data_IF_967322326001
#
_entry.id   IF_967322326001
#
_cell.length_a   1.000
_cell.length_b   1.000
_cell.length_c   1.000
_cell.angle_alpha   90.00
_cell.angle_beta   90.00
_cell.angle_gamma   90.00
#
_symmetry.space_group_name_H-M   'P 1'
#
loop_
_entity.id
_entity.type
_entity.pdbx_description
1 polymer ?
#
# COMPACT_ATOMS: atom_id res chain seq x y z
N UNK A 1 -8.27 13.61 -1.22
CA UNK A 1 -7.96 12.04 -1.99
C UNK A 1 -6.97 11.24 -1.93
N UNK A 2 -6.30 11.14 -0.63
CA UNK A 2 -4.94 10.52 -1.27
C UNK A 2 -5.43 8.88 -1.75
N UNK A 3 -5.87 8.42 -3.05
CA UNK A 3 -5.41 7.44 -3.39
C UNK A 3 -3.90 6.84 -3.69
N UNK A 4 -3.84 6.02 -2.04
CA UNK A 4 -2.28 5.61 -2.04
C UNK A 4 -2.05 3.97 -2.82
N UNK A 5 -1.31 4.95 -4.31
CA UNK A 5 -0.95 4.00 -4.93
C UNK A 5 0.34 3.11 -4.82
N UNK A 6 0.10 1.73 -5.25
CA UNK A 6 0.94 0.81 -4.50
C UNK A 6 2.06 0.46 -5.98
N UNK A 7 3.27 1.19 -5.97
CA UNK A 7 4.01 0.83 -7.21
C UNK A 7 5.26 -0.26 -6.90
N UNK A 8 5.64 -0.70 -8.48
CA UNK A 8 6.68 -1.39 -7.70
C UNK A 8 7.17 -1.30 -9.06
N UNK A 9 8.74 -1.30 -8.47
CA UNK A 9 10.03 -0.71 -9.01
C UNK A 9 10.79 -1.48 -9.40
N UNK A 10 11.67 -2.05 -10.69
CA UNK A 10 12.74 -2.83 -10.68
C UNK A 10 14.03 -1.81 -10.91
N UNK A 11 15.04 -2.27 -9.90
CA UNK A 11 16.17 -1.54 -9.92
C UNK A 11 17.12 -2.98 -9.97
N UNK A 12 17.78 -2.59 -11.29
CA UNK A 12 19.35 -3.09 -11.78
C UNK A 12 20.11 -2.44 -10.87
N UNK A 13 21.00 -3.01 -9.74
CA UNK A 13 22.25 -3.01 -9.23
C UNK A 13 22.86 -3.45 -9.95
N UNK A 14 23.89 -2.90 -9.85
CA UNK A 14 25.04 -4.31 -10.75
C UNK A 14 25.83 -5.72 -9.63
N UNK A 15 25.01 -5.74 -8.35
CA UNK A 15 24.98 -6.87 -7.90
C UNK A 15 23.95 -7.83 -8.09
N UNK A 16 23.08 -7.21 -8.31
CA UNK A 16 21.87 -8.29 -9.01
C UNK A 16 20.53 -6.90 -9.14
N UNK A 17 19.43 -7.73 -9.55
CA UNK A 17 18.14 -7.07 -9.75
C UNK A 17 17.35 -7.08 -8.55
N UNK A 18 17.14 -5.93 -8.11
CA UNK A 18 15.84 -6.23 -6.64
C UNK A 18 14.63 -4.94 -6.97
N UNK A 19 13.92 -5.65 -6.35
CA UNK A 19 12.22 -5.13 -6.65
C UNK A 19 12.01 -4.36 -5.32
N UNK A 20 11.42 -2.73 -5.53
CA UNK A 20 11.02 -2.10 -4.79
C UNK A 20 9.95 -1.75 -4.59
N UNK A 21 9.00 -1.92 -3.59
CA UNK A 21 7.56 -1.85 -3.41
C UNK A 21 7.18 -0.37 -2.95
N UNK A 22 7.16 0.50 -3.24
CA UNK A 22 6.70 1.86 -2.49
C UNK A 22 5.10 1.96 -2.39
N UNK A 23 4.94 2.73 -0.78
CA UNK A 23 3.85 3.40 -0.81
C UNK A 23 3.94 4.89 -0.01
N UNK A 24 3.33 6.03 -1.24
CA UNK A 24 3.61 6.71 -0.85
C UNK A 24 5.34 7.59 -0.28
N UNK A 25 5.34 7.60 1.36
CA UNK A 25 6.68 7.94 1.70
C UNK A 25 7.54 6.47 2.08
N UNK A 26 6.42 5.42 2.17
CA UNK A 26 7.34 3.96 2.44
C UNK A 26 7.86 3.09 1.78
N UNK A 27 8.76 2.80 1.69
CA UNK A 27 9.55 1.56 0.00
C UNK A 27 9.84 0.81 1.61
N UNK A 28 9.65 -0.52 0.63
CA UNK A 28 10.49 -2.29 0.94
C UNK A 28 11.31 -2.49 0.01
N UNK A 29 12.25 -2.73 -0.20
CA UNK A 29 13.09 -4.01 -1.04
C UNK A 29 13.24 -5.62 -1.03
N UNK A 30 13.12 -5.83 -2.20
CA UNK A 30 12.59 -7.39 -2.27
C UNK A 30 13.90 -8.03 -2.92
N UNK A 31 14.55 -8.92 -3.27
CA UNK A 31 15.43 -9.84 -3.61
C UNK A 31 14.35 -11.08 -4.50
N UNK A 32 13.16 -11.06 -4.41
CA UNK A 32 12.26 -11.60 -5.08
C UNK A 32 11.26 -11.10 -5.66
N UNK A 33 10.94 -11.06 -7.14
CA UNK A 33 10.13 -10.73 -7.83
C UNK A 33 8.63 -11.05 -7.19
N UNK A 34 8.87 -12.42 -7.20
CA UNK A 34 7.40 -13.02 -6.57
C UNK A 34 6.80 -12.68 -5.38
N UNK A 35 8.07 -12.25 -4.32
CA UNK A 35 7.63 -11.53 -3.21
C UNK A 35 6.77 -10.06 -2.97
N UNK A 36 7.91 -9.41 -4.08
CA UNK A 36 7.39 -7.96 -4.14
C UNK A 36 5.87 -7.93 -4.72
N UNK A 37 5.55 -8.75 -5.47
CA UNK A 37 4.48 -8.64 -6.35
C UNK A 37 3.61 -9.03 -5.35
N UNK A 38 3.31 -10.23 -4.84
CA UNK A 38 2.82 -10.85 -3.86
C UNK A 38 2.57 -9.70 -2.62
N UNK A 39 3.61 -9.04 -2.37
CA UNK A 39 3.28 -7.82 -0.84
C UNK A 39 2.83 -7.13 -1.42
N UNK A 40 2.82 -6.25 -3.09
CA UNK A 40 2.08 -5.05 -3.42
C UNK A 40 0.79 -5.34 -3.50
N UNK A 41 0.15 -6.60 -3.94
CA UNK A 41 -1.12 -6.74 -3.96
C UNK A 41 -1.46 -7.34 -2.27
N UNK A 42 -1.46 -7.75 -1.79
CA UNK A 42 -1.92 -7.81 -0.08
C UNK A 42 -1.69 -6.01 0.30
N UNK A 43 -1.14 -5.28 -0.09
CA UNK A 43 -0.53 -3.59 0.39
C UNK A 43 -1.93 -3.30 -0.36
N UNK A 44 -2.02 -3.40 -1.52
CA UNK A 44 -3.18 -2.81 -2.62
C UNK A 44 -4.58 -3.57 -1.90
N UNK A 45 -4.88 -4.56 -1.40
CA UNK A 45 -6.07 -4.39 -0.61
C UNK A 45 -6.16 -4.01 0.73
N UNK A 46 -5.52 -4.35 1.75
CA UNK A 46 -5.45 -3.97 2.70
C UNK A 46 -5.76 -1.76 2.87
N UNK A 47 -4.85 -1.13 2.12
CA UNK A 47 -4.99 0.02 1.76
C UNK A 47 -6.27 0.34 1.50
N UNK A 48 -6.96 -0.03 0.43
CA UNK A 48 -8.38 0.14 -0.12
C UNK A 48 -9.22 -0.82 0.88
N UNK A 49 -9.29 -1.14 1.85
CA UNK A 49 -9.69 -1.83 3.40
C UNK A 49 -10.04 -0.66 4.09
N UNK A 50 -8.77 -0.47 4.50
CA UNK A 50 -9.16 1.00 5.18
C UNK A 50 -9.71 2.04 4.65
N UNK A 51 -9.76 2.32 3.78
CA UNK A 51 -10.50 3.34 2.92
C UNK A 51 -11.98 3.07 2.92
N UNK A 52 -12.11 2.16 3.18
CA UNK A 52 -13.58 1.65 3.56
C UNK A 52 -14.07 1.81 4.58
N UNK A 53 -13.38 1.85 5.89
CA UNK A 53 -13.69 2.29 7.15
C UNK A 53 -13.96 3.50 7.63
N UNK A 54 -13.38 4.32 6.86
CA UNK A 54 -13.95 6.01 7.37
C UNK A 54 -15.26 6.42 7.52
N UNK A 55 -15.83 5.88 7.90
CA UNK A 55 -17.56 6.97 8.02
C UNK A 55 -17.09 7.64 9.79
N UNK A 56 -16.22 8.69 9.43
CA UNK A 56 -16.59 9.65 10.47
C UNK A 56 -18.06 10.41 11.00
N UNK A 57 -18.89 9.79 11.49
CA UNK A 57 -20.07 10.69 11.65
C UNK A 57 -21.35 9.92 11.69
N UNK A 58 -21.84 9.16 12.71
CA UNK A 58 -23.15 9.01 12.75
C UNK A 58 -22.93 9.10 14.58
N UNK A 59 -22.05 9.75 15.04
CA UNK A 59 -22.59 10.18 16.60
C UNK A 59 -23.65 11.54 16.62
N UNK A 60 -24.99 11.23 16.20
CA UNK A 60 -26.05 12.34 16.94
C UNK A 60 -26.49 12.09 17.83
N UNK A 61 -26.47 12.07 19.06
CA UNK A 61 -27.69 11.68 20.08
C UNK A 61 -28.78 12.23 19.80
N UNK A 62 -30.06 11.66 20.02
CA UNK A 62 -30.89 12.21 19.30
C UNK A 62 -31.30 13.46 20.79
N UNK A 63 -31.48 15.10 20.31
CA UNK A 63 -31.65 15.62 21.64
C UNK A 63 -33.45 16.01 21.48
N UNK A 64 -33.79 15.91 22.86
CA UNK A 64 -35.02 15.93 23.51
C UNK A 64 -35.54 17.30 22.82
#
# INVERSE_FOLDING_TARGET
MTQQDVQIECVDKGDGVRWCVRLGKRTLMFEDELAARTFAAQLHMRVNATKLTLVPGLDEPPGT
#
